data_IF_718551057909
#
_entry.id   IF_718551057909
#
_cell.length_a   1.000
_cell.length_b   1.000
_cell.length_c   1.000
_cell.angle_alpha   90.00
_cell.angle_beta   90.00
_cell.angle_gamma   90.00
#
_symmetry.space_group_name_H-M   'P 1'
#
loop_
_entity.id
_entity.type
_entity.pdbx_description
1 polymer ?
#
# COMPACT_ATOMS: atom_id res chain seq x y z
N UNK A 1 -21.08 -15.20 14.40
CA UNK A 1 -19.74 -15.46 15.53
C UNK A 1 -18.47 -14.62 14.75
N UNK A 2 -18.37 -13.65 15.62
CA UNK A 2 -16.83 -12.92 14.73
C UNK A 2 -15.68 -13.32 15.56
N UNK A 3 -14.78 -13.85 14.43
CA UNK A 3 -14.09 -15.07 14.63
C UNK A 3 -12.70 -13.82 15.78
N UNK A 4 -12.22 -14.47 16.17
CA UNK A 4 -11.06 -13.32 17.71
C UNK A 4 -9.75 -12.96 16.50
N UNK A 5 -9.40 -11.97 16.33
CA UNK A 5 -8.05 -11.51 15.78
C UNK A 5 -7.18 -12.00 15.83
N UNK A 6 -5.89 -12.48 14.35
CA UNK A 6 -4.93 -13.42 15.34
C UNK A 6 -3.35 -12.09 15.40
N UNK A 7 -2.87 -12.66 16.11
CA UNK A 7 -1.57 -11.98 15.91
C UNK A 7 0.01 -12.67 16.11
N UNK A 8 0.51 -12.29 14.87
CA UNK A 8 1.46 -13.32 14.85
C UNK A 8 2.86 -12.34 15.63
N UNK A 9 3.81 -13.04 16.25
CA UNK A 9 5.12 -12.38 16.25
C UNK A 9 6.45 -12.70 14.94
N UNK A 10 6.56 -11.50 14.42
CA UNK A 10 7.75 -11.53 13.90
C UNK A 10 8.98 -11.71 14.95
N UNK A 11 10.13 -12.99 14.33
CA UNK A 11 10.85 -13.56 14.94
C UNK A 11 12.29 -13.39 13.91
N UNK A 12 12.54 -12.23 13.22
CA UNK A 12 13.42 -11.42 12.49
C UNK A 12 12.92 -9.70 12.73
N UNK A 13 13.97 -8.94 12.20
CA UNK A 13 13.23 -7.60 11.92
C UNK A 13 12.39 -7.96 10.58
N UNK A 14 11.17 -7.44 10.33
CA UNK A 14 11.46 -6.80 8.94
C UNK A 14 10.75 -5.76 8.77
N UNK A 15 10.64 -4.94 7.89
CA UNK A 15 10.59 -3.31 7.26
C UNK A 15 9.09 -3.28 6.85
N UNK A 16 8.24 -2.22 6.94
CA UNK A 16 7.25 -2.21 6.77
C UNK A 16 7.40 -0.40 5.78
N UNK A 17 7.32 0.02 4.79
CA UNK A 17 7.08 0.90 3.90
C UNK A 17 6.10 1.15 3.00
N UNK A 18 5.22 2.37 3.32
CA UNK A 18 4.35 2.45 2.62
C UNK A 18 4.12 2.60 0.83
N UNK A 19 3.19 2.21 0.50
CA UNK A 19 3.07 2.27 -1.10
C UNK A 19 1.59 2.59 -1.27
N UNK A 20 1.22 3.02 -2.77
CA UNK A 20 0.23 3.02 -2.99
C UNK A 20 -1.32 2.77 -2.35
N UNK A 21 -2.08 3.99 -1.74
CA UNK A 21 -3.39 3.46 -1.32
C UNK A 21 -4.20 2.61 -2.28
N UNK A 22 -5.14 2.01 -1.60
CA UNK A 22 -6.48 1.54 -2.61
C UNK A 22 -6.65 1.73 -3.83
N UNK A 23 -7.10 2.89 -3.93
CA UNK A 23 -7.38 3.82 -5.10
C UNK A 23 -6.83 3.27 -6.49
N UNK A 24 -5.46 3.13 -6.40
CA UNK A 24 -4.49 2.85 -7.33
C UNK A 24 -4.07 1.74 -8.06
N UNK A 25 -4.21 0.73 -6.96
CA UNK A 25 -4.34 -0.81 -6.71
C UNK A 25 -5.88 -1.31 -7.06
N UNK A 26 -7.01 -0.87 -7.12
CA UNK A 26 -7.95 -1.20 -7.12
C UNK A 26 -8.61 -0.76 -8.82
N UNK A 27 -7.79 0.36 -8.99
CA UNK A 27 -7.83 0.39 -10.52
C UNK A 27 -6.81 -0.59 -11.08
N UNK A 28 -5.75 -0.60 -10.69
CA UNK A 28 -4.99 -1.85 -11.47
C UNK A 28 -5.32 -3.23 -11.59
N UNK A 29 -6.60 -3.48 -10.34
CA UNK A 29 -7.44 -4.53 -10.30
C UNK A 29 -8.72 -4.78 -11.08
N UNK A 30 -9.27 -3.32 -11.18
CA UNK A 30 -10.51 -3.26 -12.55
C UNK A 30 -9.59 -2.68 -13.38
N UNK A 31 -9.36 -3.52 -14.49
CA UNK A 31 -8.84 -2.80 -15.75
C UNK A 31 -8.65 -1.55 -16.18
N UNK A 32 -7.43 -0.74 -16.19
CA UNK A 32 -7.12 0.59 -16.62
C UNK A 32 -7.79 0.71 -17.38
N UNK A 33 -7.83 -0.19 -18.55
CA UNK A 33 -8.62 -0.18 -20.35
C UNK A 33 -10.69 0.41 -19.96
N UNK A 34 -10.52 -0.20 -19.03
CA UNK A 34 -12.41 0.14 -18.66
C UNK A 34 -13.05 1.47 -17.89
N UNK A 35 -11.44 1.94 -17.05
CA UNK A 35 -11.91 3.27 -16.14
C UNK A 35 -11.83 4.39 -17.10
N UNK A 36 -13.63 5.37 -16.93
CA UNK A 36 -13.14 6.34 -17.88
C UNK A 36 -11.99 7.38 -17.17
N UNK A 37 -11.38 8.12 -18.35
CA UNK A 37 -11.04 9.56 -18.05
C UNK A 37 -10.49 10.22 -16.58
N UNK A 38 -11.83 10.76 -16.35
CA UNK A 38 -12.40 11.02 -14.97
C UNK A 38 -12.13 10.88 -13.89
N UNK A 39 -12.30 9.19 -13.42
CA UNK A 39 -12.15 8.13 -13.02
C UNK A 39 -10.34 7.72 -12.69
N UNK A 40 -9.56 7.58 -13.87
CA UNK A 40 -8.29 8.18 -14.32
C UNK A 40 -7.49 9.25 -13.13
N UNK A 41 -7.90 10.17 -13.39
CA UNK A 41 -7.49 11.85 -12.80
C UNK A 41 -8.18 11.78 -11.63
N UNK A 42 -8.66 11.42 -11.39
CA UNK A 42 -9.03 11.83 -9.75
C UNK A 42 -8.45 10.54 -8.73
N UNK A 43 -8.11 9.40 -9.54
CA UNK A 43 -6.92 8.40 -9.06
C UNK A 43 -5.59 9.05 -8.89
N UNK A 44 -5.01 9.62 -10.41
CA UNK A 44 -3.85 10.14 -9.83
C UNK A 44 -4.13 11.58 -8.72
N UNK A 45 -4.77 12.23 -8.58
CA UNK A 45 -4.93 13.55 -7.61
C UNK A 45 -5.26 12.70 -6.55
N UNK A 46 -5.72 11.78 -6.04
CA UNK A 46 -5.91 11.28 -4.88
C UNK A 46 -4.47 10.61 -4.35
N UNK A 47 -3.73 10.20 -5.33
CA UNK A 47 -2.06 9.68 -5.04
C UNK A 47 -1.20 11.18 -4.70
N UNK A 48 -1.36 12.05 -5.65
CA UNK A 48 -0.95 13.40 -5.08
C UNK A 48 -0.93 13.62 -4.11
N UNK A 49 -2.00 13.82 -3.17
CA UNK A 49 -2.26 13.99 -2.25
C UNK A 49 -2.50 13.25 -1.28
N UNK A 50 -2.38 11.96 -1.00
CA UNK A 50 -1.49 10.71 -0.55
C UNK A 50 0.00 10.93 -0.36
N UNK A 51 0.70 11.34 -1.20
CA UNK A 51 1.89 11.27 -1.45
C UNK A 51 2.55 12.49 -0.79
N UNK A 52 1.61 13.69 -0.51
CA UNK A 52 1.97 14.86 0.57
C UNK A 52 1.61 14.53 1.66
N UNK A 53 0.70 13.67 2.21
CA UNK A 53 0.41 13.16 3.35
C UNK A 53 1.60 12.30 3.58
N UNK A 54 1.92 11.12 2.92
CA UNK A 54 3.17 10.74 3.58
C UNK A 54 4.28 10.62 3.49
N UNK A 55 4.98 11.85 2.49
CA UNK A 55 6.07 12.50 2.33
C UNK A 55 7.11 12.56 3.50
N UNK A 56 7.93 11.97 4.04
CA UNK A 56 8.81 11.66 4.83
C UNK A 56 8.34 11.00 6.46
N UNK A 57 7.72 9.84 5.60
CA UNK A 57 7.76 8.56 6.30
C UNK A 57 8.74 8.43 6.33
N UNK A 58 9.62 7.63 7.06
CA UNK A 58 10.40 6.37 6.45
C UNK A 58 10.04 5.26 6.62
N UNK A 59 10.79 3.78 6.70
CA UNK A 59 10.31 2.58 6.57
C UNK A 59 10.44 2.21 8.35
N UNK A 60 9.18 1.44 8.52
CA UNK A 60 9.09 1.12 10.42
C UNK A 60 9.26 -0.37 10.88
N UNK A 61 9.84 -0.26 11.48
CA UNK A 61 10.24 -1.87 12.27
C UNK A 61 8.84 -2.48 12.50
N UNK A 62 8.45 -3.93 11.74
CA UNK A 62 7.17 -4.76 12.23
C UNK A 62 7.81 -5.41 13.29
N UNK A 63 6.85 -5.34 14.39
CA UNK A 63 7.14 -5.91 15.72
C UNK A 63 6.08 -7.36 15.71
N UNK A 64 4.91 -7.49 14.84
CA UNK A 64 3.99 -8.40 14.52
C UNK A 64 3.13 -8.30 13.58
N UNK A 65 2.42 -9.11 13.03
CA UNK A 65 1.44 -9.22 12.03
C UNK A 65 -0.36 -9.09 13.08
N UNK A 66 -1.16 -8.37 12.24
CA UNK A 66 -2.49 -8.66 12.61
C UNK A 66 -3.42 -8.85 11.92
N UNK A 67 -4.16 -9.79 12.08
CA UNK A 67 -5.25 -10.30 11.48
C UNK A 67 -6.98 -10.35 11.60
N UNK A 68 -7.87 -9.63 11.08
CA UNK A 68 -9.12 -9.47 11.66
C UNK A 68 -9.41 -11.14 11.76
N UNK A 69 -9.57 -12.21 11.28
CA UNK A 69 -9.88 -13.22 10.62
C UNK A 69 -8.57 -13.69 9.81
N UNK A 70 -8.93 -15.27 9.61
CA UNK A 70 -8.30 -16.13 8.98
C UNK A 70 -8.27 -16.15 7.09
N UNK A 71 -9.05 -14.94 7.12
CA UNK A 71 -9.28 -14.41 5.59
C UNK A 71 -8.86 -13.08 5.08
N UNK A 72 -8.37 -12.76 5.86
CA UNK A 72 -7.90 -11.05 6.36
C UNK A 72 -6.43 -10.76 5.57
N UNK A 73 -5.67 -9.90 4.79
CA UNK A 73 -4.90 -9.30 4.66
C UNK A 73 -4.13 -9.45 6.01
N UNK A 74 -2.88 -9.40 6.34
CA UNK A 74 -1.87 -9.36 7.25
C UNK A 74 -1.88 -7.63 7.38
N UNK A 75 -2.10 -6.94 8.85
CA UNK A 75 -1.85 -5.66 8.79
C UNK A 75 -0.26 -5.32 9.53
N UNK A 76 0.33 -4.43 9.29
CA UNK A 76 1.87 -4.39 10.34
C UNK A 76 1.10 -3.72 11.77
N UNK A 77 2.06 -4.44 12.80
CA UNK A 77 2.21 -3.88 13.89
C UNK A 77 3.61 -3.30 14.08
N UNK A 78 3.64 -1.81 14.33
CA UNK A 78 4.63 -0.66 14.27
C UNK A 78 4.72 -0.38 15.41
N UNK A 79 6.22 0.21 15.47
CA UNK A 79 5.89 0.74 17.13
C UNK A 79 4.75 1.93 17.38
N UNK A 80 3.88 2.64 16.25
CA UNK A 80 3.09 3.47 16.11
C UNK A 80 1.79 3.20 16.33
N UNK A 81 1.52 1.05 16.13
CA UNK A 81 0.17 -0.06 16.61
C UNK A 81 0.46 -0.20 15.33
N UNK A 82 -1.24 -0.83 15.42
CA UNK A 82 -1.67 -1.27 13.78
C UNK A 82 -1.41 -0.43 12.69
N UNK A 83 -0.79 -0.43 11.89
CA UNK A 83 -1.10 0.08 10.48
C UNK A 83 -2.93 -0.22 9.84
N UNK A 84 -3.37 0.88 9.65
CA UNK A 84 -5.00 0.79 9.41
C UNK A 84 -5.08 0.25 7.88
N UNK A 85 -5.85 -0.35 7.55
CA UNK A 85 -5.87 -0.93 6.21
C UNK A 85 -6.46 -0.28 4.66
N UNK A 86 -6.77 1.10 4.85
CA UNK A 86 -6.86 2.35 4.09
C UNK A 86 -5.34 2.85 3.45
N UNK A 87 -4.50 2.05 4.43
CA UNK A 87 -2.89 2.08 3.96
C UNK A 87 -2.49 0.98 3.70
N UNK A 88 -1.77 1.23 2.13
CA UNK A 88 -1.05 -0.43 1.61
C UNK A 88 0.40 -0.04 2.11
N UNK A 89 0.95 -0.91 2.68
CA UNK A 89 2.33 -1.07 2.97
C UNK A 89 3.34 -2.66 1.68
N UNK A 90 4.60 -2.09 2.03
CA UNK A 90 5.21 -3.33 1.61
C UNK A 90 6.04 -4.28 2.93
N UNK A 91 6.38 -4.81 2.76
CA UNK A 91 7.43 -6.07 3.67
C UNK A 91 8.60 -6.30 2.95
N UNK A 92 9.92 -5.87 3.58
CA UNK A 92 10.95 -6.63 3.12
C UNK A 92 12.15 -6.41 4.32
N UNK A 93 13.06 -7.13 4.36
CA UNK A 93 13.92 -7.94 5.31
C UNK A 93 14.61 -6.37 5.85
N UNK A 94 14.97 -5.30 4.76
CA UNK A 94 15.66 -3.87 5.28
C UNK A 94 15.25 -3.10 4.75
N UNK A 95 14.97 -1.84 5.51
CA UNK A 95 14.75 -0.70 5.43
C UNK A 95 14.67 -0.04 3.70
N UNK A 96 15.96 0.04 3.52
CA UNK A 96 16.10 0.19 1.85
C UNK A 96 15.59 -0.33 0.90
N UNK A 97 15.15 -1.69 0.82
CA UNK A 97 14.40 -2.91 0.30
C UNK A 97 13.15 -2.92 0.34
N UNK A 98 12.54 -2.02 1.30
CA UNK A 98 10.85 -1.79 1.74
C UNK A 98 10.41 -0.82 0.59
N UNK A 99 11.50 0.47 1.39
CA UNK A 99 11.52 1.92 0.69
C UNK A 99 11.46 1.11 -0.86
N UNK A 100 12.97 0.89 -1.69
CA UNK A 100 12.49 0.70 -2.72
C UNK A 100 11.44 0.05 -3.50
N UNK A 101 10.95 -0.88 -2.75
CA UNK A 101 9.93 -1.89 -3.75
C UNK A 101 8.58 -1.29 -3.26
N UNK A 102 8.63 0.00 -2.60
CA UNK A 102 7.56 0.95 -2.30
C UNK A 102 7.15 1.89 -3.34
N UNK A 103 8.52 2.51 -3.26
CA UNK A 103 8.69 3.48 -4.56
C UNK A 103 8.57 2.44 -6.09
N UNK A 104 8.85 1.64 -6.36
CA UNK A 104 8.68 1.24 -7.64
C UNK A 104 7.01 0.28 -7.93
N UNK A 105 6.93 0.04 -6.83
CA UNK A 105 5.17 -0.35 -7.02
C UNK A 105 4.82 1.08 -7.45
N UNK A 106 4.84 1.84 -6.43
CA UNK A 106 4.09 3.19 -6.51
C UNK A 106 4.46 3.87 -8.36
N UNK A 107 5.84 4.22 -8.90
CA UNK A 107 5.88 4.65 -9.85
C UNK A 107 5.18 3.85 -11.06
N UNK A 108 5.67 2.51 -11.01
CA UNK A 108 4.74 1.00 -11.76
C UNK A 108 3.22 1.55 -12.06
N UNK A 109 2.46 1.76 -10.87
CA UNK A 109 1.14 2.26 -11.33
C UNK A 109 0.58 3.51 -11.86
N UNK A 110 1.33 4.76 -11.10
CA UNK A 110 1.25 5.72 -12.22
C UNK A 110 1.67 6.44 -13.29
N UNK A 111 2.77 5.03 -13.56
CA UNK A 111 3.29 5.19 -14.79
C UNK A 111 2.10 4.43 -15.89
N UNK A 112 1.87 3.33 -15.37
CA UNK A 112 0.39 2.97 -16.11
C UNK A 112 -0.61 3.53 -16.11
N UNK A 113 -1.10 4.01 -15.37
CA UNK A 113 -2.10 5.27 -15.20
C UNK A 113 -2.23 6.31 -16.59
N UNK A 114 -0.93 6.74 -16.77
CA UNK A 114 -0.50 7.83 -17.21
C UNK A 114 -0.39 7.29 -18.83
N UNK A 115 0.18 6.36 -19.01
CA UNK A 115 0.35 5.60 -20.43
C UNK A 115 -1.14 5.15 -21.25
N UNK A 116 -1.95 5.13 -20.10
CA UNK A 116 -3.65 4.79 -20.39
C UNK A 116 -4.01 6.27 -20.67
N UNK A 117 -3.90 7.07 -20.18
CA UNK A 117 -4.33 8.77 -20.84
C UNK A 117 -4.05 9.10 -21.91
N UNK A 118 -2.87 8.40 -21.82
CA UNK A 118 -2.30 8.90 -23.32
C UNK A 118 -2.57 8.27 -24.36
N UNK A 119 -3.08 7.40 -23.98
CA UNK A 119 -3.87 6.56 -25.50
C UNK A 119 -4.83 6.54 -25.79
N UNK A 120 -5.69 7.60 -24.91
CA UNK A 120 -7.29 8.50 -25.25
C UNK A 120 -6.74 9.96 -25.35
#
# INVERSE_FOLDING_TARGET
>A
MTEQPIVISVAKPLWAAWSMGEGLANVRGQRLTQASTSELLEALSLHEATLQKVAGRAPEVVYGLWMEDRYSNPLPITSSGVVAGDDYYVFDETPEEAQSFAEYLRDHAVNAVREELARR
#
